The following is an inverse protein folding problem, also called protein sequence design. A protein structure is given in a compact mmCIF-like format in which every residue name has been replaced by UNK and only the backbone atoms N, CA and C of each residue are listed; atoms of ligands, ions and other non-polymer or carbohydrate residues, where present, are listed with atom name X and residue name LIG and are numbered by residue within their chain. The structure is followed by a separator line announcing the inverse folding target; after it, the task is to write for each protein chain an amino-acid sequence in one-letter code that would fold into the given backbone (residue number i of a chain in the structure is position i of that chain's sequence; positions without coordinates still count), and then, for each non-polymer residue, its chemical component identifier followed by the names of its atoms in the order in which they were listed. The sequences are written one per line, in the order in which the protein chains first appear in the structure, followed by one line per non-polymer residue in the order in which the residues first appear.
data_IF_578590127779
#
_entry.id   IF_578590127779
#
_cell.length_a   1.000
_cell.length_b   1.000
_cell.length_c   1.000
_cell.angle_alpha   90.00
_cell.angle_beta   90.00
_cell.angle_gamma   90.00
#
_symmetry.space_group_name_H-M   'P 1'
#
loop_
_entity.id
_entity.type
_entity.pdbx_description
1 polymer ?
#
# COMPACT_ATOMS: atom_id res chain seq x y z
N UNK A 1 -21.80 12.71 59.80
CA UNK A 1 -24.03 13.10 60.24
C UNK A 1 -24.04 13.30 59.13
N UNK A 2 -24.69 12.61 57.98
CA UNK A 2 -26.00 13.59 56.96
C UNK A 2 -26.99 12.25 56.99
N UNK A 3 -28.37 13.19 56.96
CA UNK A 3 -29.95 12.72 57.24
C UNK A 3 -30.17 11.51 56.45
N UNK A 4 -30.96 10.18 56.64
CA UNK A 4 -31.57 9.50 56.29
C UNK A 4 -32.75 10.12 56.16
N UNK A 5 -33.66 10.18 55.16
CA UNK A 5 -34.81 9.98 55.01
C UNK A 5 -35.31 10.07 53.35
N UNK A 6 -36.09 8.48 53.07
CA UNK A 6 -37.07 9.07 51.88
C UNK A 6 -37.75 7.46 51.80
N UNK A 7 -38.94 7.64 52.11
CA UNK A 7 -40.02 6.28 51.90
C UNK A 7 -40.49 6.30 50.61
N UNK A 8 -40.94 5.63 50.27
CA UNK A 8 -42.04 5.28 49.28
C UNK A 8 -42.35 3.55 48.31
N UNK A 9 -43.16 3.28 48.96
CA UNK A 9 -43.22 1.80 48.58
C UNK A 9 -44.36 1.30 47.32
N UNK A 10 -43.86 0.53 46.65
CA UNK A 10 -45.06 -0.38 46.02
C UNK A 10 -44.62 -1.71 45.21
N UNK A 11 -45.59 -2.51 45.17
CA UNK A 11 -45.64 -3.80 45.16
C UNK A 11 -46.40 -4.18 43.77
N UNK A 12 -45.66 -4.82 42.81
CA UNK A 12 -46.72 -6.05 41.45
C UNK A 12 -46.76 -5.17 40.57
N UNK A 13 -47.02 -5.71 39.15
CA UNK A 13 -47.03 -7.45 39.03
C UNK A 13 -45.59 -7.51 37.75
N UNK A 14 -45.60 -8.88 38.10
CA UNK A 14 -44.29 -8.98 36.70
C UNK A 14 -45.09 -9.05 35.16
N UNK A 15 -44.61 -8.58 34.60
CA UNK A 15 -44.78 -8.64 32.67
C UNK A 15 -43.60 -10.02 32.45
N UNK A 16 -44.32 -11.24 31.90
CA UNK A 16 -43.53 -12.10 31.12
C UNK A 16 -42.63 -11.59 30.31
N UNK A 17 -41.60 -11.54 29.74
CA UNK A 17 -40.39 -11.09 29.09
C UNK A 17 -40.11 -12.32 28.13
N UNK A 18 -40.68 -12.02 26.66
CA UNK A 18 -40.32 -12.79 25.38
C UNK A 18 -39.04 -13.24 25.36
N UNK A 19 -38.53 -14.00 25.06
CA UNK A 19 -37.16 -14.30 24.86
C UNK A 19 -37.55 -13.59 23.53
N UNK A 20 -35.78 -12.44 23.72
CA UNK A 20 -35.14 -12.59 22.40
C UNK A 20 -34.18 -13.00 22.15
N UNK A 21 -34.95 -13.94 20.61
CA UNK A 21 -33.92 -14.96 19.79
C UNK A 21 -32.36 -14.33 19.70
N UNK A 22 -31.16 -14.54 20.40
CA UNK A 22 -29.95 -14.53 20.72
C UNK A 22 -29.34 -15.15 19.01
N UNK A 23 -28.41 -14.07 18.36
CA UNK A 23 -28.08 -14.77 17.41
C UNK A 23 -26.88 -15.72 17.91
N UNK A 24 -26.31 -16.53 16.98
CA UNK A 24 -24.80 -17.52 17.85
C UNK A 24 -23.79 -16.25 17.78
N UNK A 25 -23.18 -16.28 18.44
CA UNK A 25 -21.79 -15.83 18.54
C UNK A 25 -20.79 -16.54 18.17
N UNK A 26 -20.23 -16.44 17.23
CA UNK A 26 -18.95 -17.05 16.37
C UNK A 26 -17.83 -16.20 16.41
N UNK A 27 -16.86 -16.86 17.27
CA UNK A 27 -15.86 -16.01 17.62
C UNK A 27 -14.76 -16.45 16.64
N UNK A 28 -13.60 -15.76 16.51
CA UNK A 28 -12.40 -16.06 16.03
C UNK A 28 -12.27 -14.88 14.42
N UNK A 29 -11.38 -13.75 15.05
CA UNK A 29 -10.77 -13.05 13.91
C UNK A 29 -9.54 -13.64 13.56
N UNK A 30 -9.59 -15.07 12.69
CA UNK A 30 -8.43 -14.79 12.53
C UNK A 30 -8.44 -14.73 10.94
N UNK A 31 -7.20 -13.76 10.49
CA UNK A 31 -6.76 -13.11 9.32
C UNK A 31 -6.67 -14.41 8.86
N UNK A 32 -7.61 -14.73 7.84
CA UNK A 32 -7.13 -15.67 6.62
C UNK A 32 -7.13 -15.13 5.39
N UNK A 33 -5.76 -15.03 4.64
CA UNK A 33 -5.50 -13.87 2.87
C UNK A 33 -6.70 -15.34 2.74
N UNK A 34 -7.47 -14.75 1.73
CA UNK A 34 -8.08 -15.69 0.80
C UNK A 34 -7.50 -15.58 -0.23
N UNK A 35 -6.90 -16.65 -0.84
CA UNK A 35 -6.23 -17.35 -1.86
C UNK A 35 -7.09 -16.49 -3.06
N UNK A 36 -5.98 -15.63 -3.89
CA UNK A 36 -6.59 -15.00 -5.13
C UNK A 36 -7.68 -16.26 -6.16
N UNK A 37 -8.79 -16.29 -6.79
CA UNK A 37 -9.66 -17.46 -6.90
C UNK A 37 -8.75 -17.79 -8.54
N UNK A 38 -8.88 -18.92 -9.13
CA UNK A 38 -8.18 -19.20 -10.44
C UNK A 38 -8.80 -18.02 -11.55
N UNK A 39 -8.21 -18.12 -12.63
CA UNK A 39 -8.58 -16.89 -13.97
C UNK A 39 -9.73 -17.92 -14.22
N UNK A 40 -11.23 -16.98 -13.96
CA UNK A 40 -12.52 -17.61 -14.53
C UNK A 40 -12.80 -16.90 -16.26
N UNK A 41 -12.31 -18.03 -17.21
CA UNK A 41 -12.55 -16.90 -18.63
C UNK A 41 -14.41 -16.75 -18.74
N UNK A 42 -14.87 -15.97 -19.16
CA UNK A 42 -15.91 -16.08 -19.63
C UNK A 42 -16.03 -16.08 -21.14
N UNK A 43 -16.58 -17.25 -21.85
CA UNK A 43 -16.89 -17.21 -23.28
C UNK A 43 -18.14 -17.11 -23.52
N UNK A 44 -18.54 -15.83 -24.11
CA UNK A 44 -19.72 -15.62 -24.71
C UNK A 44 -19.85 -15.72 -26.33
N UNK A 45 -20.89 -16.59 -27.01
CA UNK A 45 -21.01 -16.56 -28.27
C UNK A 45 -21.91 -15.05 -28.99
N UNK A 46 -21.71 -15.22 -30.31
CA UNK A 46 -22.61 -14.25 -30.87
C UNK A 46 -23.67 -14.17 -30.30
N UNK A 47 -24.74 -13.05 -29.96
CA UNK A 47 -26.29 -13.14 -29.83
C UNK A 47 -26.90 -13.54 -27.83
N UNK A 48 -25.92 -14.27 -27.52
CA UNK A 48 -25.85 -14.51 -25.98
C UNK A 48 -25.56 -13.18 -24.84
N UNK A 49 -26.49 -13.38 -24.15
CA UNK A 49 -26.68 -12.07 -22.64
C UNK A 49 -26.20 -13.21 -21.47
N UNK A 50 -25.53 -12.95 -20.80
CA UNK A 50 -25.00 -13.61 -19.97
C UNK A 50 -25.30 -13.07 -18.65
N UNK A 51 -26.37 -13.24 -17.89
CA UNK A 51 -26.79 -12.17 -17.03
C UNK A 51 -26.13 -12.59 -15.43
N UNK A 52 -25.92 -12.13 -14.19
CA UNK A 52 -25.53 -13.00 -13.17
C UNK A 52 -23.74 -13.19 -12.74
N UNK A 53 -22.80 -12.76 -13.78
CA UNK A 53 -21.25 -12.83 -13.56
C UNK A 53 -21.02 -11.87 -12.75
N UNK A 54 -20.94 -12.39 -11.34
CA UNK A 54 -20.53 -11.61 -9.89
C UNK A 54 -18.90 -11.21 -10.26
N UNK A 55 -18.37 -9.82 -10.46
CA UNK A 55 -16.96 -9.22 -10.65
C UNK A 55 -16.74 -9.39 -9.34
N UNK A 56 -16.46 -10.40 -8.63
CA UNK A 56 -15.72 -9.94 -7.11
C UNK A 56 -14.31 -9.45 -7.48
N UNK A 57 -14.46 -7.83 -7.21
CA UNK A 57 -12.91 -7.40 -6.88
C UNK A 57 -12.89 -6.98 -5.79
N UNK A 58 -11.85 -7.71 -5.21
CA UNK A 58 -10.96 -7.66 -3.94
C UNK A 58 -10.78 -6.66 -3.82
N UNK A 59 -11.31 -6.24 -2.68
CA UNK A 59 -10.90 -4.60 -1.76
C UNK A 59 -9.12 -4.67 -1.79
N UNK A 60 -8.73 -3.32 -1.98
CA UNK A 60 -7.27 -3.68 -1.89
C UNK A 60 -6.77 -3.84 -0.60
N UNK A 61 -5.79 -4.69 -0.21
CA UNK A 61 -5.31 -5.88 0.51
C UNK A 61 -5.02 -4.51 1.94
N UNK A 62 -5.22 -3.46 1.68
CA UNK A 62 -4.85 -2.32 2.98
C UNK A 62 -4.95 -0.87 2.07
N UNK A 63 -5.98 0.03 3.22
CA UNK A 63 -6.67 1.02 2.83
C UNK A 63 -5.58 1.96 2.54
N UNK A 64 -4.61 1.54 3.63
CA UNK A 64 -3.20 2.13 3.42
C UNK A 64 -2.52 2.18 2.38
N UNK A 65 -2.24 1.49 1.05
CA UNK A 65 -1.30 1.69 0.16
C UNK A 65 0.07 1.90 0.46
N UNK A 66 0.93 1.35 0.16
CA UNK A 66 2.80 2.00 0.48
C UNK A 66 2.55 3.40 -0.47
N UNK A 67 3.00 4.77 0.25
CA UNK A 67 2.46 5.81 -0.13
C UNK A 67 4.13 6.37 0.03
N UNK A 68 4.78 6.34 -1.32
CA UNK A 68 5.87 7.14 -1.60
C UNK A 68 5.61 8.39 -1.41
N UNK A 69 5.69 9.64 -0.62
CA UNK A 69 5.97 11.19 -0.38
C UNK A 69 6.98 11.70 -0.93
N UNK A 70 8.30 11.59 -0.64
CA UNK A 70 9.60 11.83 -0.75
C UNK A 70 10.65 11.21 -1.05
N UNK A 71 10.68 11.97 -2.38
CA UNK A 71 12.63 11.19 -3.21
C UNK A 71 13.36 11.78 -3.17
N UNK A 72 14.48 10.95 -3.04
CA UNK A 72 16.03 11.25 -3.22
C UNK A 72 16.88 10.44 -3.35
N UNK A 73 17.75 11.08 -4.21
CA UNK A 73 19.06 11.05 -5.41
C UNK A 73 20.42 11.60 -4.74
N UNK A 74 21.43 10.59 -4.73
CA UNK A 74 22.78 10.71 -3.92
C UNK A 74 23.92 9.83 -4.71
N UNK A 75 24.78 9.93 -4.47
CA UNK A 75 26.05 9.32 -4.90
C UNK A 75 25.71 8.19 -4.07
N UNK A 76 26.57 6.91 -4.23
CA UNK A 76 25.97 5.76 -3.49
C UNK A 76 26.20 5.87 -1.90
N UNK A 77 27.70 6.26 -1.99
CA UNK A 77 27.97 6.43 -0.12
C UNK A 77 27.82 8.00 0.21
N UNK A 78 26.92 8.62 -0.33
CA UNK A 78 26.38 9.88 0.28
C UNK A 78 25.66 9.46 1.57
N UNK A 79 25.51 11.13 2.22
CA UNK A 79 24.32 11.02 2.79
C UNK A 79 23.00 11.63 1.88
N UNK A 80 22.07 11.01 1.67
CA UNK A 80 20.40 11.41 0.92
C UNK A 80 19.69 12.08 1.84
N UNK A 81 19.12 13.27 0.73
CA UNK A 81 18.25 14.11 1.47
C UNK A 81 16.83 13.49 0.29
N UNK A 82 15.51 13.90 1.07
CA UNK A 82 14.20 13.12 -0.11
C UNK A 82 13.53 14.76 0.04
N UNK A 83 13.01 15.14 -1.23
CA UNK A 83 12.49 16.23 -1.25
C UNK A 83 11.05 15.89 -2.28
N UNK A 84 9.50 16.80 -2.78
CA UNK A 84 9.05 16.35 -3.51
C UNK A 84 8.91 17.15 -4.81
N UNK A 85 10.54 17.67 -4.91
CA UNK A 85 10.70 18.47 -5.81
C UNK A 85 11.63 16.97 -6.79
N UNK A 86 11.15 17.00 -7.93
CA UNK A 86 11.91 15.51 -8.58
C UNK A 86 13.59 15.65 -8.59
N UNK A 87 13.68 14.68 -8.50
CA UNK A 87 15.16 14.21 -8.31
C UNK A 87 15.66 13.28 -9.80
N UNK A 88 17.00 13.64 -9.61
CA UNK A 88 17.65 13.76 -10.89
C UNK A 88 18.63 12.85 -11.17
N UNK A 89 18.79 11.55 -12.11
CA UNK A 89 19.51 10.63 -12.10
C UNK A 89 20.21 10.96 -13.75
N UNK A 90 21.98 11.25 -13.74
CA UNK A 90 22.41 11.67 -14.85
C UNK A 90 22.78 9.51 -15.67
N UNK A 91 22.80 9.65 -16.89
CA UNK A 91 22.99 8.99 -17.69
C UNK A 91 24.45 7.93 -17.53
N UNK A 92 24.61 6.87 -17.75
CA UNK A 92 26.42 6.08 -17.35
C UNK A 92 26.17 6.18 -15.97
N UNK A 93 25.46 6.85 -15.21
CA UNK A 93 25.63 6.58 -13.61
C UNK A 93 25.01 5.70 -12.67
N UNK A 94 25.75 5.40 -11.55
CA UNK A 94 24.73 4.19 -10.36
C UNK A 94 24.51 5.85 -9.23
N UNK A 95 23.53 5.86 -9.07
CA UNK A 95 23.16 6.43 -8.07
C UNK A 95 22.14 5.44 -7.15
N UNK A 96 21.97 5.67 -6.11
CA UNK A 96 21.45 5.76 -4.67
C UNK A 96 20.01 6.29 -4.69
N UNK A 97 18.96 6.10 -5.18
CA UNK A 97 17.70 6.33 -4.84
C UNK A 97 16.54 6.07 -3.70
N UNK A 98 16.35 7.08 -3.01
CA UNK A 98 15.59 6.89 -1.50
C UNK A 98 14.12 7.43 -2.05
N UNK A 99 12.84 6.40 -1.25
CA UNK A 99 11.66 7.12 -1.12
C UNK A 99 11.61 6.99 0.48
N UNK A 100 10.96 7.81 0.60
CA UNK A 100 9.85 7.73 2.19
C UNK A 100 8.46 8.14 2.26
N UNK A 101 7.49 7.88 2.47
CA UNK A 101 6.42 7.98 3.30
C UNK A 101 6.05 6.68 3.83
N UNK A 102 4.68 6.71 3.73
CA UNK A 102 3.79 5.55 5.10
C UNK A 102 3.66 4.08 4.02
N UNK A 103 4.18 3.72 5.10
CA UNK A 103 3.57 1.37 5.25
C UNK A 103 5.04 1.23 3.85
N UNK A 104 6.33 2.07 3.84
CA UNK A 104 7.15 1.87 2.65
C UNK A 104 7.79 0.68 3.83
N UNK A 105 8.71 -0.15 3.22
CA UNK A 105 8.96 -1.45 3.46
C UNK A 105 10.45 -1.85 2.62
N UNK A 106 11.64 -2.66 3.44
CA UNK A 106 12.42 -3.35 2.32
C UNK A 106 12.07 -4.26 1.35
N UNK A 107 10.65 -4.88 1.89
CA UNK A 107 9.84 -6.05 1.12
C UNK A 107 9.15 -5.51 -0.41
N UNK A 108 9.46 -4.28 -0.57
CA UNK A 108 8.64 -3.80 -2.05
C UNK A 108 9.48 -4.02 -3.12
N UNK A 109 8.73 -4.56 -4.30
CA UNK A 109 9.30 -4.92 -5.41
C UNK A 109 9.70 -3.32 -6.02
N UNK A 110 10.68 -2.70 -6.52
CA UNK A 110 10.74 -1.66 -7.39
C UNK A 110 10.86 -1.85 -8.57
N UNK A 111 10.09 -0.99 -9.62
CA UNK A 111 10.03 -1.24 -11.23
C UNK A 111 9.84 0.12 -11.89
N UNK A 112 10.88 0.58 -12.82
CA UNK A 112 10.55 1.88 -12.88
C UNK A 112 10.06 2.06 -14.93
N UNK A 113 8.83 2.57 -14.43
CA UNK A 113 8.21 2.41 -15.79
C UNK A 113 9.05 3.60 -16.92
N UNK A 114 8.66 3.02 -18.84
CA UNK A 114 9.30 3.30 -19.46
C UNK A 114 10.61 2.67 -20.18
N UNK A 115 11.57 2.60 -21.24
CA UNK A 115 12.15 1.73 -21.87
C UNK A 115 12.93 1.14 -20.30
N UNK A 116 13.65 -0.02 -21.07
CA UNK A 116 14.66 -0.60 -20.14
C UNK A 116 15.80 -0.52 -20.26
N UNK A 117 16.04 0.85 -19.51
CA UNK A 117 17.37 1.63 -19.89
C UNK A 117 17.87 2.08 -18.27
N UNK A 118 17.30 1.34 -17.39
CA UNK A 118 17.28 1.54 -15.86
C UNK A 118 17.38 0.26 -15.17
N UNK A 119 18.48 -0.01 -14.75
CA UNK A 119 18.72 -1.47 -13.60
C UNK A 119 18.70 -1.22 -12.42
N UNK A 120 18.16 -1.86 -11.52
CA UNK A 120 17.32 -1.95 -10.00
C UNK A 120 18.35 -2.70 -9.68
N UNK A 121 19.10 -2.38 -8.03
CA UNK A 121 19.44 -3.76 -7.75
C UNK A 121 19.67 -2.87 -5.67
N UNK A 122 20.04 -3.47 -4.92
CA UNK A 122 20.04 -3.50 -3.42
C UNK A 122 19.17 -3.00 -3.18
N UNK A 123 17.81 -3.16 -2.90
CA UNK A 123 16.45 -2.91 -2.08
C UNK A 123 16.76 -3.15 -1.33
N UNK A 124 16.39 -2.02 -0.02
CA UNK A 124 16.75 -2.42 0.85
C UNK A 124 15.70 -1.21 2.27
N UNK A 125 15.11 -1.80 2.99
CA UNK A 125 14.38 -0.84 3.90
C UNK A 125 15.54 0.12 4.38
N UNK A 126 15.02 1.80 4.65
CA UNK A 126 15.96 2.44 5.11
C UNK A 126 14.48 3.36 6.56
N UNK A 127 15.18 4.13 7.21
CA UNK A 127 14.59 5.30 7.91
C UNK A 127 15.16 6.10 7.76
N UNK A 128 14.09 7.78 7.67
CA UNK A 128 14.79 8.44 7.89
C UNK A 128 14.67 9.72 9.22
N UNK A 129 15.19 10.53 9.33
CA UNK A 129 15.77 11.10 10.61
C UNK A 129 15.03 11.53 11.69
N UNK A 130 13.22 11.77 10.92
CA UNK A 130 12.31 11.87 12.00
C UNK A 130 11.57 10.55 12.06
N UNK A 131 12.18 9.37 11.54
CA UNK A 131 11.66 8.25 11.82
C UNK A 131 10.59 7.41 10.91
N UNK A 132 9.92 8.72 9.63
CA UNK A 132 9.53 7.90 8.51
C UNK A 132 10.29 6.81 8.01
N UNK A 133 9.41 5.47 7.87
CA UNK A 133 9.78 4.67 6.67
C UNK A 133 9.84 5.09 5.78
N UNK A 134 11.03 4.07 4.75
CA UNK A 134 11.29 4.28 3.66
C UNK A 134 12.15 2.74 3.00
N UNK A 135 12.81 3.10 1.54
CA UNK A 135 13.32 1.90 0.40
C UNK A 135 14.25 2.81 0.80
N UNK A 136 15.56 1.80 0.10
CA UNK A 136 16.54 2.52 -0.76
C UNK A 136 16.92 1.70 -1.82
N UNK A 137 17.18 2.19 -2.84
CA UNK A 137 17.74 1.31 -3.75
C UNK A 137 18.77 1.91 -4.89
N UNK A 138 19.83 1.01 -5.63
CA UNK A 138 20.39 1.37 -6.44
C UNK A 138 19.97 1.55 -7.89
N UNK A 139 20.36 2.40 -8.45
CA UNK A 139 19.52 2.70 -9.75
C UNK A 139 21.01 2.82 -11.14
N UNK A 140 21.30 1.93 -12.05
CA UNK A 140 21.75 2.15 -12.92
C UNK A 140 21.01 2.62 -14.39
N UNK A 141 21.88 3.60 -14.67
CA UNK A 141 21.69 4.39 -16.06
C UNK A 141 22.24 4.16 -16.85
N UNK A 142 22.09 3.40 -18.13
CA UNK A 142 22.53 3.17 -19.14
C UNK A 142 23.51 4.81 -19.77
N UNK A 143 24.35 5.10 -20.32
CA UNK A 143 24.77 5.79 -20.94
C UNK A 143 23.85 5.81 -22.73
N UNK A 144 23.01 4.95 -23.24
CA UNK A 144 21.85 5.60 -24.05
C UNK A 144 20.87 5.27 -23.53
N UNK A 145 20.42 5.59 -22.23
CA UNK A 145 18.96 5.93 -21.66
C UNK A 145 18.10 7.04 -22.52
N UNK A 146 16.79 6.97 -22.27
CA UNK A 146 16.21 8.06 -23.00
C UNK A 146 16.14 9.13 -21.65
N UNK A 147 15.87 10.47 -22.45
CA UNK A 147 16.12 11.79 -21.86
C UNK A 147 14.48 11.76 -21.14
N UNK A 148 14.75 11.73 -19.85
CA UNK A 148 12.89 12.53 -19.26
C UNK A 148 12.36 12.51 -18.20
N UNK A 149 11.77 12.28 -17.38
CA UNK A 149 10.81 11.67 -16.42
C UNK A 149 9.93 10.27 -16.49
N UNK A 150 10.70 9.58 -15.41
CA UNK A 150 10.34 7.96 -15.20
C UNK A 150 9.31 8.54 -13.72
N UNK A 151 8.42 7.16 -13.92
CA UNK A 151 7.76 6.72 -13.00
C UNK A 151 8.28 5.78 -12.45
N UNK A 152 8.21 5.57 -11.10
CA UNK A 152 9.00 4.61 -9.89
C UNK A 152 7.52 3.93 -9.40
N UNK A 153 7.14 2.32 -9.87
CA UNK A 153 6.86 1.97 -9.25
C UNK A 153 6.70 0.66 -8.26
N UNK A 154 6.10 1.24 -6.78
CA UNK A 154 6.87 0.09 -6.02
C UNK A 154 5.61 -0.77 -5.74
N UNK A 155 5.87 -2.15 -5.17
CA UNK A 155 4.56 -3.10 -5.73
C UNK A 155 4.98 -3.58 -4.18
N UNK A 156 3.35 -4.31 -3.40
CA UNK A 156 3.96 -4.83 -2.22
C UNK A 156 2.92 -6.20 -2.66
N UNK A 157 3.70 -6.91 -1.41
CA UNK A 157 3.81 -9.01 -1.61
C UNK A 157 2.35 -8.93 -1.59
N UNK A 158 1.17 -8.16 -1.55
CA UNK A 158 0.03 -8.24 -1.65
C UNK A 158 -0.47 -7.55 -3.22
N UNK A 159 0.16 -7.40 -3.60
CA UNK A 159 -0.30 -6.23 -5.09
C UNK A 159 -0.74 -5.16 -4.70
N UNK A 160 -1.24 -4.44 -3.84
CA UNK A 160 -0.71 -3.37 -3.46
C UNK A 160 0.43 -2.57 -4.44
N UNK A 161 -0.24 -1.32 -5.42
CA UNK A 161 0.78 -0.84 -6.25
C UNK A 161 0.87 0.55 -6.38
N UNK A 162 2.00 0.89 -5.34
CA UNK A 162 2.13 3.06 -5.82
C UNK A 162 2.88 2.86 -6.64
N UNK A 163 2.22 4.52 -7.35
CA UNK A 163 3.46 5.17 -8.37
C UNK A 163 3.63 6.34 -8.01
N UNK A 164 5.16 6.31 -8.23
CA UNK A 164 5.79 8.16 -8.19
C UNK A 164 5.91 8.65 -9.23
N UNK A 165 4.97 9.68 -9.56
CA UNK A 165 5.35 9.73 -11.25
C UNK A 165 5.85 11.17 -10.86
N UNK A 166 6.69 11.64 -11.86
CA UNK A 166 7.49 12.72 -12.26
C UNK A 166 8.74 12.86 -11.38
N UNK A 167 8.92 11.89 -10.77
CA UNK A 167 9.39 11.80 -9.01
C UNK A 167 11.14 11.76 -9.73
N UNK A 168 11.20 10.87 -10.71
CA UNK A 168 12.92 10.26 -10.80
C UNK A 168 13.16 10.81 -12.50
N UNK A 169 14.56 11.72 -13.18
CA UNK A 169 14.61 12.18 -14.15
C UNK A 169 15.56 12.25 -14.79
N UNK A 170 15.99 10.94 -15.64
CA UNK A 170 17.35 11.24 -16.67
C UNK A 170 16.91 12.38 -17.59
N UNK A 171 18.61 12.90 -16.92
CA UNK A 171 19.25 14.07 -17.50
C UNK A 171 20.72 13.29 -18.05
N UNK A 172 21.20 14.14 -19.26
CA UNK A 172 22.00 14.14 -19.88
C UNK A 172 23.92 13.87 -18.76
#
# INVERSE_FOLDING_TARGET
MALIAGCGGGSGPVSPMSPASQPPATGGNGSTTAPVGAMRVVSVGGGQSVNGIDIAVASPANASGPNAELLGVSGLNEATTARNSGAVIPRGSTMKVVLFGRALSGGLTVTIGGPNDIIISNVRGVTATDGTAGIAFDATVSAGAALGARTVYLRSSNDDITAFTGGLEVVP
#
